data_IF_062201653533
#
_entry.id   IF_062201653533
#
_cell.length_a   1.000
_cell.length_b   1.000
_cell.length_c   1.000
_cell.angle_alpha   90.00
_cell.angle_beta   90.00
_cell.angle_gamma   90.00
#
_symmetry.space_group_name_H-M   'P 1'
#
loop_
_entity.id
_entity.type
_entity.pdbx_description
1 polymer ?
#
# COMPACT_ATOMS: atom_id res chain seq x y z
N UNK A 1 10.44 8.48 -2.40
CA UNK A 1 10.58 7.50 -1.60
C UNK A 1 11.47 7.12 -0.93
N UNK A 2 11.58 6.66 0.47
CA UNK A 2 12.62 6.63 0.87
C UNK A 2 13.47 5.34 0.60
N UNK A 3 14.42 5.14 0.72
CA UNK A 3 15.49 4.26 0.34
C UNK A 3 16.83 4.04 0.89
N UNK A 4 17.61 3.06 1.00
CA UNK A 4 18.39 2.95 1.60
C UNK A 4 19.83 3.85 0.47
N UNK A 5 21.31 4.32 1.59
CA UNK A 5 21.70 5.21 1.45
C UNK A 5 22.84 4.44 0.42
N UNK A 6 22.74 2.96 0.44
CA UNK A 6 23.22 2.24 -1.13
C UNK A 6 22.93 2.21 -2.22
N UNK A 7 21.38 2.80 -2.69
CA UNK A 7 20.90 3.15 -3.75
C UNK A 7 20.76 4.49 -4.58
N UNK A 8 21.70 5.36 -3.42
CA UNK A 8 21.48 6.79 -3.72
C UNK A 8 22.68 7.66 -4.36
N UNK A 9 22.87 6.47 -5.58
CA UNK A 9 23.91 6.68 -6.38
C UNK A 9 23.84 8.16 -7.26
N UNK A 10 24.80 8.36 -8.10
CA UNK A 10 24.08 9.54 -9.37
C UNK A 10 23.42 9.18 -10.67
N UNK A 11 23.85 7.69 -10.87
CA UNK A 11 22.89 6.98 -11.56
C UNK A 11 21.67 6.67 -11.49
N UNK A 12 21.32 5.98 -10.60
CA UNK A 12 20.83 6.13 -9.69
C UNK A 12 19.16 7.01 -9.81
N UNK A 13 19.84 8.46 -9.35
CA UNK A 13 19.13 9.92 -9.37
C UNK A 13 18.61 10.09 -10.44
N UNK A 14 19.88 10.17 -11.69
CA UNK A 14 19.08 10.43 -13.11
C UNK A 14 17.83 9.41 -13.48
N UNK A 15 18.11 8.19 -13.19
CA UNK A 15 16.99 7.35 -13.86
C UNK A 15 15.71 7.35 -13.38
N UNK A 16 15.85 7.79 -11.98
CA UNK A 16 14.78 7.66 -11.04
C UNK A 16 13.71 9.28 -11.51
N UNK A 17 14.37 10.10 -11.76
CA UNK A 17 14.18 11.42 -12.25
C UNK A 17 13.57 11.18 -13.70
N UNK A 18 13.78 10.42 -14.28
CA UNK A 18 13.27 9.83 -15.86
C UNK A 18 12.31 9.10 -15.58
N UNK A 19 12.16 8.62 -14.76
CA UNK A 19 11.20 7.86 -14.62
C UNK A 19 10.05 8.61 -13.45
N UNK A 20 10.19 9.82 -13.11
CA UNK A 20 9.27 10.87 -12.47
C UNK A 20 9.38 10.33 -11.17
N UNK A 21 10.20 9.44 -10.49
CA UNK A 21 10.23 8.80 -8.88
C UNK A 21 10.73 9.67 -8.36
N UNK A 22 10.30 10.59 -7.50
CA UNK A 22 11.38 11.34 -6.21
C UNK A 22 11.67 10.51 -5.24
N UNK A 23 12.90 10.56 -5.27
CA UNK A 23 13.88 10.02 -3.83
C UNK A 23 14.13 10.56 -2.62
N UNK A 24 13.60 10.32 -1.22
CA UNK A 24 14.13 11.00 -0.73
C UNK A 24 15.06 10.43 -0.03
N UNK A 25 16.28 10.96 0.18
CA UNK A 25 17.41 10.40 0.47
C UNK A 25 18.70 11.62 0.80
N UNK A 26 19.88 11.90 1.79
CA UNK A 26 20.64 12.91 1.90
C UNK A 26 21.45 13.01 0.58
N UNK A 27 21.50 13.87 0.68
CA UNK A 27 22.77 14.89 -0.66
C UNK A 27 23.90 13.60 -0.56
N UNK A 28 24.08 13.78 -1.78
CA UNK A 28 25.13 13.21 -2.16
C UNK A 28 26.70 14.39 -2.04
N UNK A 29 27.60 14.08 -1.30
CA UNK A 29 28.62 14.92 -0.67
C UNK A 29 28.23 15.45 0.37
N UNK A 30 29.05 17.14 0.87
CA UNK A 30 28.86 17.48 1.29
C UNK A 30 28.08 18.49 1.91
N UNK A 31 26.99 18.21 2.63
CA UNK A 31 25.75 19.20 2.78
C UNK A 31 26.22 20.63 3.18
N UNK A 32 25.32 21.51 2.47
CA UNK A 32 25.47 22.85 2.72
C UNK A 32 24.63 23.13 3.73
N UNK A 33 25.43 24.67 4.47
CA UNK A 33 24.65 24.76 5.63
C UNK A 33 23.43 24.99 5.20
N UNK A 34 22.67 24.93 4.64
CA UNK A 34 21.13 25.60 3.99
C UNK A 34 20.41 24.24 3.67
N UNK A 35 20.79 23.32 3.50
CA UNK A 35 20.49 22.37 2.59
C UNK A 35 19.42 21.20 4.22
N UNK A 36 18.05 21.81 4.48
CA UNK A 36 17.66 20.93 5.62
C UNK A 36 17.76 19.20 5.45
N UNK A 37 18.74 18.86 6.23
CA UNK A 37 18.86 17.54 6.78
C UNK A 37 17.07 17.16 6.35
N UNK A 38 17.09 16.37 5.57
CA UNK A 38 15.37 15.76 5.75
C UNK A 38 14.97 14.47 6.39
N UNK A 39 14.05 15.59 7.22
CA UNK A 39 13.78 15.23 9.08
C UNK A 39 13.01 13.92 8.66
N UNK A 40 13.98 12.55 8.63
CA UNK A 40 12.92 11.45 8.09
C UNK A 40 12.54 11.14 9.45
N UNK A 41 11.21 10.95 10.20
CA UNK A 41 10.28 10.65 11.16
C UNK A 41 11.12 9.24 11.81
N UNK A 42 11.68 8.88 12.65
CA UNK A 42 12.39 8.03 13.21
C UNK A 42 11.09 6.60 12.71
N UNK A 43 10.22 6.54 12.21
CA UNK A 43 9.00 5.32 11.94
C UNK A 43 9.07 5.73 10.68
N UNK A 44 9.40 6.79 9.72
CA UNK A 44 8.93 6.55 8.19
C UNK A 44 10.15 5.27 7.68
N UNK A 45 9.56 4.22 7.38
CA UNK A 45 10.35 2.97 6.70
C UNK A 45 9.26 2.73 5.36
N UNK A 46 10.73 2.29 4.29
CA UNK A 46 9.72 2.22 3.07
C UNK A 46 8.98 0.99 3.40
N UNK A 47 7.89 1.17 2.70
CA UNK A 47 6.63 0.07 2.99
C UNK A 47 6.96 -1.58 2.10
N UNK A 48 7.95 -0.82 0.99
CA UNK A 48 8.29 -2.03 0.61
C UNK A 48 9.24 -2.98 0.91
N UNK A 49 10.18 -2.37 1.77
CA UNK A 49 11.17 -3.23 2.69
C UNK A 49 10.19 -4.25 3.83
N UNK A 50 9.64 -3.58 3.75
CA UNK A 50 8.59 -4.36 5.40
C UNK A 50 7.93 -5.56 4.38
N UNK A 51 7.80 -5.12 3.19
CA UNK A 51 7.54 -6.26 2.72
C UNK A 51 7.85 -7.65 1.96
N UNK A 52 8.96 -7.07 1.56
CA UNK A 52 10.07 -8.03 1.54
C UNK A 52 10.56 -9.04 2.29
N UNK A 53 10.65 -8.00 3.91
CA UNK A 53 11.21 -8.84 5.13
C UNK A 53 9.78 -10.17 5.55
N UNK A 54 8.82 -9.31 5.45
CA UNK A 54 7.51 -10.23 5.62
C UNK A 54 7.42 -11.69 4.54
N UNK A 55 7.94 -11.14 3.18
CA UNK A 55 8.05 -12.12 2.61
C UNK A 55 9.49 -13.38 2.84
N UNK A 56 10.83 -12.94 3.20
CA UNK A 56 11.17 -13.50 4.01
C UNK A 56 10.90 -14.82 5.06
N UNK A 57 10.83 -13.71 6.05
CA UNK A 57 10.58 -14.11 7.25
C UNK A 57 9.09 -15.39 7.42
N UNK A 58 8.06 -15.31 7.07
CA UNK A 58 6.62 -15.10 7.02
C UNK A 58 6.48 -16.84 5.37
N UNK A 59 6.72 -16.25 4.60
CA UNK A 59 7.00 -17.08 3.23
C UNK A 59 8.18 -17.95 3.22
N UNK A 60 9.48 -17.61 3.73
CA UNK A 60 10.38 -18.89 3.58
C UNK A 60 11.15 -18.06 2.39
N UNK A 61 10.96 -16.84 1.90
CA UNK A 61 11.40 -16.10 0.59
C UNK A 61 13.14 -16.63 0.42
N UNK A 62 13.93 -16.62 1.82
CA UNK A 62 15.19 -16.69 2.13
C UNK A 62 15.36 -18.36 2.19
N UNK A 63 14.50 -19.28 2.36
CA UNK A 63 14.64 -20.36 2.65
C UNK A 63 14.37 -21.49 1.27
N UNK A 64 14.82 -21.32 -0.05
CA UNK A 64 14.11 -21.76 -1.13
C UNK A 64 15.01 -22.99 -1.11
N UNK A 65 14.61 -24.44 -1.11
CA UNK A 65 15.46 -25.48 -1.10
C UNK A 65 15.86 -26.05 -2.58
N UNK A 66 14.73 -25.41 -3.48
CA UNK A 66 15.06 -25.91 -4.90
C UNK A 66 16.15 -25.65 -5.55
N UNK A 67 17.04 -26.96 -5.97
CA UNK A 67 17.89 -27.09 -6.36
C UNK A 67 18.51 -26.14 -8.17
N UNK A 68 17.47 -26.05 -8.92
CA UNK A 68 17.44 -26.06 -10.38
C UNK A 68 17.48 -24.54 -9.94
N UNK A 69 17.57 -23.72 -11.50
CA UNK A 69 17.03 -22.34 -10.98
C UNK A 69 15.81 -22.09 -11.81
N UNK A 70 15.13 -23.01 -13.03
CA UNK A 70 13.97 -22.85 -13.41
C UNK A 70 12.99 -23.16 -11.74
N UNK A 71 13.33 -24.05 -11.26
CA UNK A 71 12.38 -24.67 -9.93
C UNK A 71 12.20 -23.39 -9.00
N UNK A 72 13.75 -22.97 -8.52
CA UNK A 72 13.60 -21.65 -7.76
C UNK A 72 13.27 -20.20 -8.11
N UNK A 73 12.79 -20.11 -9.38
CA UNK A 73 12.49 -19.35 -9.88
C UNK A 73 11.02 -19.45 -10.03
N UNK A 74 10.02 -20.30 -10.31
CA UNK A 74 9.07 -21.02 -9.86
C UNK A 74 8.17 -20.75 -8.68
N UNK A 75 9.02 -21.30 -7.31
CA UNK A 75 9.36 -20.66 -6.35
C UNK A 75 8.78 -19.08 -5.92
N UNK A 76 9.95 -18.69 -6.19
CA UNK A 76 9.24 -17.22 -5.71
C UNK A 76 8.52 -16.73 -6.52
N UNK A 77 8.45 -16.88 -7.45
CA UNK A 77 7.50 -16.52 -8.66
C UNK A 77 5.50 -17.04 -7.54
N UNK A 78 5.80 -17.79 -7.29
CA UNK A 78 4.60 -18.76 -6.48
C UNK A 78 4.23 -17.84 -5.07
N UNK A 79 5.31 -17.50 -4.35
CA UNK A 79 5.18 -17.06 -3.24
C UNK A 79 4.88 -15.38 -3.25
N UNK A 80 5.44 -14.65 -4.69
CA UNK A 80 5.23 -13.26 -5.18
C UNK A 80 3.91 -13.20 -5.65
N UNK A 81 3.19 -14.25 -5.91
CA UNK A 81 1.14 -14.39 -5.98
C UNK A 81 0.75 -14.20 -5.17
N UNK A 82 0.80 -15.50 -4.38
CA UNK A 82 0.64 -15.23 -2.32
C UNK A 82 0.38 -13.85 -2.13
N UNK A 83 1.63 -13.26 -1.92
CA UNK A 83 1.73 -12.31 -1.22
C UNK A 83 0.77 -10.99 -1.90
N UNK A 84 0.38 -10.75 -3.41
CA UNK A 84 -0.36 -9.87 -4.14
C UNK A 84 -1.56 -10.89 -3.58
N UNK A 85 -1.87 -11.75 -3.80
CA UNK A 85 -3.27 -12.27 -3.82
C UNK A 85 -4.05 -11.84 -2.26
N UNK A 86 -3.21 -11.85 -1.03
CA UNK A 86 -3.47 -12.05 0.34
C UNK A 86 -3.69 -10.26 0.45
N UNK A 87 -3.13 -9.43 -0.49
CA UNK A 87 -3.07 -7.94 -0.30
C UNK A 87 -4.83 -7.56 -1.23
N UNK A 88 -5.13 -8.19 -1.83
CA UNK A 88 -6.14 -8.26 -2.96
C UNK A 88 -6.94 -8.53 -1.75
N UNK A 89 -7.29 -9.66 -1.46
CA UNK A 89 -8.16 -10.02 -0.28
C UNK A 89 -8.75 -9.06 0.69
N UNK A 90 -7.89 -8.58 1.02
CA UNK A 90 -7.89 -7.43 2.39
C UNK A 90 -8.39 -6.30 1.60
N UNK A 91 -7.79 -6.07 0.42
CA UNK A 91 -8.92 -4.53 -0.11
C UNK A 91 -10.34 -5.28 -0.49
N UNK A 92 -10.65 -6.28 -1.24
CA UNK A 92 -11.90 -6.55 -1.39
C UNK A 92 -12.90 -6.58 -0.46
N UNK A 93 -12.55 -7.48 1.05
CA UNK A 93 -13.11 -7.27 2.09
C UNK A 93 -13.45 -5.59 2.78
N UNK A 94 -12.79 -4.59 2.65
CA UNK A 94 -12.93 -3.56 3.07
C UNK A 94 -13.93 -2.77 1.89
N UNK A 95 -13.77 -3.15 0.78
CA UNK A 95 -14.46 -2.04 -0.22
C UNK A 95 -16.00 -3.21 -0.42
N UNK A 96 -16.04 -4.28 0.05
CA UNK A 96 -17.32 -4.49 0.18
C UNK A 96 -18.08 -3.89 1.56
N UNK A 97 -17.32 -3.85 2.50
CA UNK A 97 -17.91 -3.24 3.95
C UNK A 97 -18.79 -2.01 3.71
N UNK A 98 -17.45 -1.01 2.75
CA UNK A 98 -18.02 0.01 2.58
C UNK A 98 -18.87 0.49 1.66
N UNK A 99 -19.22 -0.50 0.93
CA UNK A 99 -19.93 -0.78 -0.13
C UNK A 99 -21.34 -1.07 0.65
N UNK A 100 -21.50 -1.91 1.52
CA UNK A 100 -22.88 -2.45 2.38
C UNK A 100 -23.59 -1.74 3.22
N UNK A 101 -22.00 -1.10 4.03
CA UNK A 101 -22.37 0.23 4.85
C UNK A 101 -23.33 1.37 3.78
N UNK A 102 -22.80 2.21 2.55
CA UNK A 102 -23.54 3.13 1.80
C UNK A 102 -25.24 2.52 1.21
N UNK A 103 -25.21 1.32 1.61
CA UNK A 103 -26.27 0.73 1.00
C UNK A 103 -27.62 0.93 2.06
N UNK A 104 -27.00 0.34 3.49
CA UNK A 104 -27.73 0.29 4.49
C UNK A 104 -28.21 1.54 4.82
N UNK A 105 -26.99 2.97 4.94
CA UNK A 105 -27.94 4.13 5.36
C UNK A 105 -29.00 4.77 3.85
N UNK A 106 -28.49 4.53 2.89
CA UNK A 106 -29.25 4.78 1.73
C UNK A 106 -30.70 4.36 2.04
N UNK A 107 -31.09 2.74 2.39
CA UNK A 107 -32.58 2.29 2.65
C UNK A 107 -32.56 2.80 3.85
N UNK A 108 -31.57 3.02 5.15
CA UNK A 108 -32.88 3.60 6.43
C UNK A 108 -33.31 5.07 5.96
N UNK A 109 -32.20 5.81 4.90
CA UNK A 109 -32.70 7.34 4.93
C UNK A 109 -34.09 7.47 3.89
N UNK A 110 -34.08 6.10 3.35
CA UNK A 110 -35.49 6.31 2.28
C UNK A 110 -36.52 5.61 2.98
N UNK A 111 -36.42 5.03 3.69
CA UNK A 111 -37.53 4.68 5.17
C UNK A 111 -37.80 5.68 6.21
N UNK A 112 -37.15 6.11 6.42
CA UNK A 112 -37.29 7.44 7.12
C UNK A 112 -38.15 8.86 6.61
N UNK A 113 -37.64 8.43 5.12
CA UNK A 113 -38.30 9.92 4.72
C UNK A 113 -39.43 9.14 4.20
N UNK A 114 -40.47 8.09 3.92
CA UNK A 114 -41.35 7.49 3.09
C UNK A 114 -42.22 7.44 4.82
N UNK A 115 -41.44 7.13 5.97
CA UNK A 115 -42.86 7.02 6.99
C UNK A 115 -43.18 8.94 7.63
N UNK A 116 -42.15 9.60 7.27
CA UNK A 116 -41.90 11.53 7.37
C UNK A 116 -43.48 11.59 6.38
N UNK A 117 -43.05 10.98 5.07
CA UNK A 117 -44.62 11.68 3.93
C UNK A 117 -45.93 10.74 4.60
N UNK A 118 -45.72 9.43 4.45
CA UNK A 118 -46.82 8.77 5.10
C UNK A 118 -47.52 9.24 6.23
N UNK A 119 -46.67 10.00 7.96
CA UNK A 119 -46.93 10.76 8.95
C UNK A 119 -47.70 12.28 8.23
N UNK A 120 -47.37 12.92 7.28
CA UNK A 120 -47.31 14.13 6.88
C UNK A 120 -49.35 14.17 5.90
N UNK A 121 -49.10 12.99 5.11
CA UNK A 121 -50.48 12.49 4.30
C UNK A 121 -51.99 12.41 5.71
N UNK A 122 -51.66 11.81 6.96
CA UNK A 122 -52.54 11.66 8.08
C UNK A 122 -52.78 12.31 8.57
N UNK A 123 -52.34 13.28 8.48
CA UNK A 123 -52.53 14.99 9.52
C UNK A 123 -53.17 15.74 8.73
N UNK A 124 -53.23 15.70 7.15
CA UNK A 124 -54.03 16.37 6.14
C UNK A 124 -55.09 16.10 5.96
N UNK A 125 -55.77 14.90 6.20
CA UNK A 125 -57.19 14.70 6.24
C UNK A 125 -57.75 14.99 7.58
#
# INVERSE_FOLDING_TARGET
>A
MLGDQIYCTRQNRKWLKELGIKLIAMLLGRPSSTAAAVHLRPGERNPIEGKFEQAKIAYGLDNIKAKLKETSQSWIASIALVLNLVAMTRRALVCQIYSTHSIIDGLLLYCQNTQKLKIIKLLSC
#
